data_IF_543700368671
#
_entry.id   IF_543700368671
#
_cell.length_a   1.000
_cell.length_b   1.000
_cell.length_c   1.000
_cell.angle_alpha   90.00
_cell.angle_beta   90.00
_cell.angle_gamma   90.00
#
_symmetry.space_group_name_H-M   'P 1'
#
loop_
_entity.id
_entity.type
_entity.pdbx_description
1 polymer ?
#
# COMPACT_ATOMS: atom_id res chain seq x y z
N UNK A 1 36.13 -48.79 12.77
CA UNK A 1 36.20 -47.21 13.59
C UNK A 1 35.18 -47.67 15.08
N UNK A 2 35.83 -46.85 15.81
CA UNK A 2 35.80 -47.52 17.08
C UNK A 2 34.95 -46.57 17.38
N UNK A 3 34.08 -47.44 18.23
CA UNK A 3 32.28 -46.99 18.92
C UNK A 3 32.63 -45.82 20.22
N UNK A 4 33.73 -45.30 20.79
CA UNK A 4 33.97 -44.53 21.76
C UNK A 4 34.26 -43.38 20.94
N UNK A 5 35.00 -43.13 19.40
CA UNK A 5 34.45 -41.98 18.92
C UNK A 5 33.42 -40.96 18.53
N UNK A 6 32.65 -42.81 17.58
CA UNK A 6 31.08 -41.75 17.37
C UNK A 6 30.22 -41.72 18.51
N UNK A 7 30.75 -42.00 20.11
CA UNK A 7 29.90 -41.86 21.17
C UNK A 7 30.13 -40.23 21.32
N UNK A 8 31.47 -39.56 21.06
CA UNK A 8 31.97 -38.09 21.36
C UNK A 8 31.24 -37.71 20.02
N UNK A 9 31.36 -37.86 18.56
CA UNK A 9 31.25 -36.94 17.92
C UNK A 9 29.47 -36.62 17.90
N UNK A 10 28.96 -37.84 18.34
CA UNK A 10 27.19 -37.74 18.68
C UNK A 10 27.05 -36.38 19.82
N UNK A 11 27.73 -36.71 21.41
CA UNK A 11 27.52 -35.69 22.18
C UNK A 11 27.71 -34.08 21.88
N UNK A 12 28.97 -34.60 20.96
CA UNK A 12 29.78 -32.62 20.31
C UNK A 12 28.13 -32.15 19.60
N UNK A 13 27.62 -32.90 18.67
CA UNK A 13 26.65 -32.21 17.78
C UNK A 13 25.38 -32.27 18.61
N UNK A 14 25.44 -32.52 19.52
CA UNK A 14 24.05 -32.87 20.23
C UNK A 14 24.51 -31.59 21.28
N UNK A 15 26.10 -31.11 21.63
CA UNK A 15 26.21 -30.13 22.94
C UNK A 15 26.34 -28.81 21.82
N UNK A 16 26.44 -28.81 20.22
CA UNK A 16 26.57 -27.90 19.38
C UNK A 16 25.40 -27.33 19.02
N UNK A 17 24.14 -28.60 18.99
CA UNK A 17 23.02 -28.26 18.97
C UNK A 17 22.37 -27.79 19.38
N UNK A 18 22.72 -27.65 21.02
CA UNK A 18 22.04 -26.64 22.33
C UNK A 18 22.67 -25.21 22.11
N UNK A 19 23.82 -25.18 21.61
CA UNK A 19 24.61 -23.82 21.66
C UNK A 19 23.83 -22.65 20.79
N UNK A 20 23.46 -23.98 19.27
CA UNK A 20 22.86 -22.82 18.07
C UNK A 20 20.98 -22.58 18.21
N UNK A 21 20.36 -23.70 18.69
CA UNK A 21 19.02 -23.77 19.32
C UNK A 21 18.57 -22.94 20.45
N UNK A 22 19.49 -22.27 20.92
CA UNK A 22 19.17 -21.31 22.15
C UNK A 22 18.81 -19.77 21.97
N UNK A 23 18.83 -19.45 20.38
CA UNK A 23 18.00 -18.58 19.89
C UNK A 23 16.71 -18.14 19.27
N UNK A 24 15.77 -19.11 20.33
CA UNK A 24 14.33 -18.72 20.38
C UNK A 24 14.49 -17.08 19.83
N UNK A 25 13.83 -16.79 18.85
CA UNK A 25 13.12 -15.65 18.25
C UNK A 25 12.13 -15.16 19.14
N UNK A 26 12.04 -15.05 20.46
CA UNK A 26 11.28 -15.02 21.60
C UNK A 26 11.33 -13.86 21.57
N UNK A 27 10.67 -12.63 21.46
CA UNK A 27 10.44 -11.37 21.50
C UNK A 27 9.51 -11.26 22.90
N UNK A 28 10.85 -10.77 23.96
CA UNK A 28 10.93 -10.41 25.08
C UNK A 28 9.60 -9.42 25.54
N UNK A 29 8.47 -9.49 25.60
CA UNK A 29 7.57 -8.24 25.86
C UNK A 29 6.85 -8.71 27.37
N UNK A 30 7.50 -8.88 28.23
CA UNK A 30 7.04 -8.95 29.39
C UNK A 30 7.91 -7.92 30.32
N UNK A 31 7.19 -6.62 29.79
CA UNK A 31 7.57 -5.11 30.75
C UNK A 31 6.75 -5.29 31.65
N UNK A 32 7.54 -4.93 32.80
CA UNK A 32 7.47 -5.09 34.51
C UNK A 32 6.55 -3.97 34.54
N UNK A 33 5.71 -3.05 34.02
CA UNK A 33 4.94 -2.24 34.13
C UNK A 33 3.88 -2.39 33.02
N UNK A 34 2.70 -1.74 33.80
CA UNK A 34 1.41 -1.49 32.69
C UNK A 34 1.82 -0.83 31.61
N UNK A 35 1.83 -1.22 30.53
CA UNK A 35 2.09 -0.40 29.05
C UNK A 35 1.25 1.03 29.26
N UNK A 36 2.05 2.15 28.99
CA UNK A 36 1.24 3.70 29.13
C UNK A 36 1.31 4.30 26.59
N UNK A 37 0.89 5.11 26.75
CA UNK A 37 0.51 5.58 25.45
C UNK A 37 1.89 6.41 25.24
N UNK A 38 2.85 6.34 26.23
CA UNK A 38 4.37 6.63 26.13
C UNK A 38 5.30 5.39 25.11
N UNK A 39 4.64 4.11 25.79
CA UNK A 39 4.96 3.02 25.17
C UNK A 39 4.63 2.86 23.97
N UNK A 40 3.56 3.43 23.28
CA UNK A 40 3.53 3.00 22.05
C UNK A 40 4.39 3.09 21.05
N UNK A 41 4.78 2.28 20.06
CA UNK A 41 5.49 2.53 19.02
C UNK A 41 5.48 3.89 18.19
N UNK A 42 6.46 4.50 18.29
CA UNK A 42 6.44 5.71 17.18
C UNK A 42 5.95 5.17 15.68
N UNK A 43 6.55 4.53 15.20
CA UNK A 43 6.25 3.68 13.99
C UNK A 43 5.29 3.78 13.79
N UNK A 44 4.64 4.83 12.48
CA UNK A 44 3.41 4.27 11.96
C UNK A 44 3.25 2.87 11.77
N UNK A 45 2.13 2.68 12.07
CA UNK A 45 1.87 1.23 11.76
C UNK A 45 0.68 1.06 10.84
N UNK A 46 1.41 0.64 9.62
CA UNK A 46 -0.35 0.52 8.10
C UNK A 46 -0.97 -0.87 8.95
N UNK A 47 -2.38 -0.99 9.13
CA UNK A 47 -2.57 -1.73 9.43
C UNK A 47 -2.98 -2.74 8.03
N UNK A 48 -1.92 -2.94 7.19
CA UNK A 48 -2.27 -4.28 5.90
C UNK A 48 -1.41 -4.93 6.14
N UNK A 49 -1.21 -6.27 4.99
CA UNK A 49 -0.96 -7.43 4.81
C UNK A 49 0.75 -6.85 5.09
N UNK A 50 1.49 -5.75 3.94
CA UNK A 50 2.28 -5.25 3.62
C UNK A 50 3.41 -5.33 5.05
N UNK A 51 2.78 -4.40 5.80
CA UNK A 51 3.30 -4.09 7.20
C UNK A 51 3.15 -5.45 8.44
N UNK A 52 2.03 -6.66 8.31
CA UNK A 52 2.29 -7.63 9.28
C UNK A 52 3.49 -8.42 8.59
N UNK A 53 3.81 -8.67 7.37
CA UNK A 53 4.99 -9.32 6.85
C UNK A 53 6.32 -8.56 7.46
N UNK A 54 6.47 -7.22 7.08
CA UNK A 54 7.22 -6.68 7.91
C UNK A 54 7.68 -7.21 9.48
N UNK A 55 6.44 -6.99 10.22
CA UNK A 55 6.52 -7.26 11.56
C UNK A 55 6.41 -8.63 11.84
N UNK A 56 6.36 -9.65 11.16
CA UNK A 56 6.72 -10.95 11.07
C UNK A 56 8.19 -11.43 10.88
N UNK A 57 9.15 -10.11 10.46
CA UNK A 57 10.51 -10.34 10.59
C UNK A 57 10.41 -11.14 8.62
N UNK A 58 9.61 -11.00 8.28
CA UNK A 58 9.66 -11.74 6.67
C UNK A 58 10.14 -10.91 5.62
N UNK A 59 10.01 -9.65 5.18
CA UNK A 59 10.05 -8.49 4.71
C UNK A 59 10.88 -7.48 5.20
N UNK A 60 11.95 -6.93 4.66
CA UNK A 60 11.91 -5.79 5.02
C UNK A 60 10.83 -4.48 4.49
N UNK A 61 11.09 -3.38 4.91
CA UNK A 61 10.00 -1.80 4.88
C UNK A 61 10.09 -1.90 3.18
N UNK A 62 11.03 -1.81 2.39
CA UNK A 62 11.85 -1.62 1.45
C UNK A 62 10.81 -2.42 0.41
N UNK A 63 11.21 -3.90 0.59
CA UNK A 63 10.93 -4.66 -0.31
C UNK A 63 9.49 -5.17 -0.17
N UNK A 64 8.54 -4.49 0.92
CA UNK A 64 7.14 -4.52 0.87
C UNK A 64 6.30 -3.47 1.09
N UNK A 65 6.97 -2.59 1.02
CA UNK A 65 6.02 -0.79 1.10
C UNK A 65 6.88 0.11 0.37
N UNK A 66 7.66 -0.11 -0.90
CA UNK A 66 8.73 0.36 -1.81
C UNK A 66 9.80 1.22 -0.98
N UNK A 67 10.16 2.48 -1.34
CA UNK A 67 9.21 3.06 -2.82
C UNK A 67 10.00 2.04 -4.37
N UNK A 68 8.57 1.67 -4.94
CA UNK A 68 9.03 1.05 -5.59
C UNK A 68 8.53 2.10 -7.30
N UNK A 69 9.23 1.30 -8.04
CA UNK A 69 9.80 2.30 -9.79
C UNK A 69 8.52 3.30 -9.81
N UNK A 70 8.68 4.40 -10.22
CA UNK A 70 7.48 5.51 -10.71
C UNK A 70 7.75 5.67 -12.01
N UNK A 71 5.74 5.76 -12.29
CA UNK A 71 5.56 5.47 -13.88
C UNK A 71 4.95 6.94 -14.05
N UNK A 72 5.89 8.42 -14.14
CA UNK A 72 5.28 9.11 -14.18
C UNK A 72 4.27 9.11 -15.81
N UNK A 73 3.02 9.51 -15.75
CA UNK A 73 1.69 9.45 -16.50
C UNK A 73 1.74 10.82 -17.53
N UNK A 74 1.34 10.85 -18.87
CA UNK A 74 0.90 12.26 -18.88
C UNK A 74 -0.35 11.79 -19.77
N UNK A 75 -1.20 12.99 -20.18
CA UNK A 75 -2.82 12.62 -20.64
C UNK A 75 -2.95 12.27 -21.94
N UNK A 76 -3.89 11.11 -21.79
CA UNK A 76 -3.77 10.36 -23.32
C UNK A 76 -3.09 8.61 -22.74
N UNK A 77 -2.03 8.87 -21.63
CA UNK A 77 -1.66 7.61 -21.17
C UNK A 77 -2.94 6.37 -20.97
N UNK A 78 -2.52 4.86 -20.82
CA UNK A 78 -3.13 4.23 -20.42
C UNK A 78 -2.79 3.12 -19.77
N UNK A 79 -3.41 2.65 -18.26
CA UNK A 79 -3.02 1.64 -17.75
C UNK A 79 -3.68 0.54 -17.26
N UNK A 80 -3.34 -0.37 -16.93
CA UNK A 80 -4.14 -1.44 -16.02
C UNK A 80 -4.48 -0.97 -13.95
N UNK A 81 -6.04 -0.93 -13.76
CA UNK A 81 -6.28 -1.42 -12.40
C UNK A 81 -6.50 -2.71 -11.79
N UNK A 82 -6.12 -3.22 -11.22
CA UNK A 82 -6.80 -4.45 -10.70
C UNK A 82 -7.44 -3.51 -9.18
N UNK A 83 -9.01 -3.76 -9.33
CA UNK A 83 -10.15 -3.13 -8.51
C UNK A 83 -10.86 -4.31 -7.69
N UNK A 84 -10.70 -3.95 -6.65
CA UNK A 84 -10.92 -4.50 -5.56
C UNK A 84 -10.28 -6.08 -4.84
N UNK A 85 -10.26 -7.08 -6.11
CA UNK A 85 -9.76 -7.95 -5.74
C UNK A 85 -9.93 -9.12 -7.04
N UNK A 86 -10.41 -8.34 -8.24
CA UNK A 86 -11.11 -8.54 -9.71
C UNK A 86 -9.69 -9.70 -10.54
N UNK A 87 -9.98 -10.74 -10.92
CA UNK A 87 -8.79 -11.10 -11.43
C UNK A 87 -8.94 -11.02 -13.04
N UNK A 88 -9.86 -9.91 -13.45
CA UNK A 88 -10.26 -9.34 -15.01
C UNK A 88 -9.49 -7.81 -14.65
N UNK A 89 -8.03 -7.95 -15.38
CA UNK A 89 -7.27 -6.28 -15.47
C UNK A 89 -8.12 -5.32 -15.98
N UNK A 90 -8.76 -4.21 -15.42
CA UNK A 90 -9.31 -3.34 -16.11
C UNK A 90 -8.59 -2.04 -16.82
N UNK A 91 -8.80 -1.73 -17.86
CA UNK A 91 -7.84 -1.03 -18.50
C UNK A 91 -8.50 0.86 -18.42
N UNK A 92 -7.74 1.90 -17.84
CA UNK A 92 -7.82 2.90 -17.78
C UNK A 92 -7.26 3.75 -18.77
N UNK A 93 -7.46 5.13 -18.82
CA UNK A 93 -6.96 6.46 -19.41
C UNK A 93 -6.78 7.45 -18.49
N UNK A 94 -5.69 8.03 -18.92
CA UNK A 94 -5.61 9.49 -18.09
C UNK A 94 -6.33 10.40 -18.98
N UNK A 95 -7.10 10.86 -18.42
CA UNK A 95 -8.01 12.33 -18.79
C UNK A 95 -7.56 13.42 -18.09
N UNK A 96 -7.13 13.62 -17.04
CA UNK A 96 -6.49 14.73 -16.40
C UNK A 96 -5.23 14.45 -15.75
N UNK A 97 -4.24 15.24 -15.37
CA UNK A 97 -3.44 15.16 -14.36
C UNK A 97 -3.16 16.96 -13.79
N UNK A 98 -3.48 17.05 -12.62
CA UNK A 98 -3.39 18.28 -11.78
C UNK A 98 -1.70 17.50 -10.46
N UNK A 99 -1.93 19.21 -9.90
CA UNK A 99 -0.71 18.99 -9.10
C UNK A 99 -0.68 17.75 -8.02
N UNK A 100 -1.53 17.46 -7.26
CA UNK A 100 -1.66 16.26 -6.91
C UNK A 100 -2.61 15.20 -7.46
N UNK A 101 -2.87 15.20 -8.41
CA UNK A 101 -3.92 13.68 -8.27
C UNK A 101 -3.66 13.26 -10.50
N UNK A 102 -3.66 12.11 -10.56
CA UNK A 102 -4.35 11.78 -12.01
C UNK A 102 -5.33 11.41 -12.18
N UNK A 103 -6.26 11.41 -13.08
CA UNK A 103 -7.87 11.77 -13.12
C UNK A 103 -8.01 10.27 -13.94
N UNK A 104 -8.43 9.49 -13.81
CA UNK A 104 -8.35 7.88 -14.55
C UNK A 104 -10.00 7.65 -14.92
N UNK A 105 -10.18 7.42 -16.27
CA UNK A 105 -11.85 6.82 -16.58
C UNK A 105 -11.52 5.28 -17.29
N UNK A 106 -12.74 5.14 -17.86
CA UNK A 106 -12.38 4.17 -18.69
C UNK A 106 -12.42 4.70 -20.21
N UNK A 107 -11.49 4.15 -21.22
CA UNK A 107 -11.21 4.67 -22.43
C UNK A 107 -12.57 5.35 -23.13
N UNK A 108 -13.55 5.13 -23.39
CA UNK A 108 -14.58 5.15 -24.08
C UNK A 108 -15.78 6.05 -23.49
N UNK A 109 -15.42 6.41 -21.84
CA UNK A 109 -16.09 7.54 -21.24
C UNK A 109 -16.09 8.95 -21.77
N UNK A 110 -17.70 8.99 -21.74
CA UNK A 110 -17.86 10.84 -22.11
C UNK A 110 -17.53 11.84 -20.91
N UNK A 111 -16.85 12.39 -20.84
CA UNK A 111 -16.42 12.93 -19.91
C UNK A 111 -16.61 14.52 -20.34
N UNK A 112 -17.06 15.29 -19.55
CA UNK A 112 -17.31 17.06 -19.52
C UNK A 112 -15.57 17.23 -19.08
N UNK A 113 -15.05 17.47 -19.96
CA UNK A 113 -13.67 18.16 -19.59
C UNK A 113 -13.57 19.62 -18.48
N UNK A 114 -14.61 20.55 -18.87
CA UNK A 114 -14.94 21.62 -18.06
C UNK A 114 -15.30 21.09 -16.16
N UNK A 115 -15.93 20.02 -16.55
CA UNK A 115 -15.92 19.89 -15.08
C UNK A 115 -15.09 18.96 -14.10
N UNK A 116 -14.45 17.73 -15.39
CA UNK A 116 -13.70 17.62 -14.39
C UNK A 116 -12.08 18.42 -14.27
N UNK A 117 -11.96 19.82 -14.98
CA UNK A 117 -10.96 20.91 -14.89
C UNK A 117 -11.73 21.38 -12.99
N UNK A 118 -12.60 21.70 -13.40
CA UNK A 118 -13.28 22.38 -12.22
C UNK A 118 -13.01 21.31 -10.90
N UNK A 119 -13.26 19.90 -10.73
CA UNK A 119 -13.05 18.89 -10.28
C UNK A 119 -11.79 19.26 -9.52
N UNK A 120 -10.77 18.97 -10.54
CA UNK A 120 -9.23 18.91 -10.31
C UNK A 120 -8.73 20.41 -9.53
N UNK A 121 -9.11 21.37 -10.15
CA UNK A 121 -8.81 22.55 -9.09
C UNK A 121 -9.23 22.58 -7.83
N UNK A 122 -10.67 22.43 -7.46
CA UNK A 122 -10.84 22.16 -6.64
C UNK A 122 -10.49 21.31 -5.53
N UNK A 123 -9.92 19.88 -6.09
CA UNK A 123 -9.11 18.88 -5.87
C UNK A 123 -8.09 19.22 -4.89
N UNK A 124 -6.98 20.01 -5.70
CA UNK A 124 -5.79 20.84 -5.35
C UNK A 124 -5.60 21.81 -4.68
N UNK A 125 -6.70 22.90 -4.83
CA UNK A 125 -6.88 24.39 -3.75
C UNK A 125 -7.63 24.07 -2.73
N UNK A 126 -8.56 23.24 -2.55
CA UNK A 126 -9.23 22.94 -1.56
C UNK A 126 -9.12 21.47 -0.55
N UNK A 127 -9.55 20.55 -1.03
CA UNK A 127 -9.64 18.97 -0.93
C UNK A 127 -8.38 18.95 0.18
N UNK A 128 -6.87 18.79 -0.90
CA UNK A 128 -5.48 18.19 -0.32
C UNK A 128 -5.19 19.33 0.91
N UNK A 129 -5.25 20.44 0.96
CA UNK A 129 -4.50 21.37 1.59
C UNK A 129 -5.25 21.32 3.43
N UNK A 130 -6.74 21.03 2.74
CA UNK A 130 -7.72 20.32 3.86
C UNK A 130 -6.84 19.36 4.89
N UNK A 131 -7.02 18.29 3.77
CA UNK A 131 -6.93 16.76 4.38
C UNK A 131 -5.40 17.04 4.83
N UNK A 132 -4.29 17.42 4.50
CA UNK A 132 -3.11 17.97 5.11
C UNK A 132 -3.25 18.66 6.27
N UNK A 133 -3.86 19.46 6.44
CA UNK A 133 -4.10 20.20 7.95
C UNK A 133 -4.69 19.10 9.02
N UNK A 134 -5.46 18.32 8.54
CA UNK A 134 -6.27 18.22 9.25
C UNK A 134 -5.65 16.68 9.84
N UNK A 135 -5.11 16.05 8.85
CA UNK A 135 -4.52 14.55 9.33
C UNK A 135 -2.81 14.43 9.24
N UNK A 136 -2.11 15.80 8.98
CA UNK A 136 -0.66 15.96 8.50
C UNK A 136 -0.40 15.78 7.32
N UNK A 137 0.83 16.09 6.86
CA UNK A 137 1.36 16.57 5.61
C UNK A 137 2.04 15.17 5.17
N UNK A 138 1.43 14.44 4.20
CA UNK A 138 1.93 13.58 3.47
C UNK A 138 3.30 13.54 3.01
N UNK A 139 4.15 13.64 4.12
CA UNK A 139 5.74 13.51 4.02
C UNK A 139 6.04 11.97 2.67
N UNK A 140 5.12 11.21 2.89
CA UNK A 140 5.74 10.08 2.29
C UNK A 140 5.49 10.46 0.19
N UNK A 141 6.33 10.61 -0.29
CA UNK A 141 6.03 10.28 -1.40
C UNK A 141 5.59 8.59 -1.58
N UNK A 142 4.46 9.11 -2.33
CA UNK A 142 3.49 7.24 -2.48
C UNK A 142 4.25 6.16 -2.58
N UNK A 143 4.01 5.36 -2.32
CA UNK A 143 4.31 3.94 -2.40
C UNK A 143 5.53 3.52 -3.59
N UNK A 144 4.72 4.07 -5.01
CA UNK A 144 5.50 4.39 -6.06
C UNK A 144 6.35 5.85 -6.26
N UNK A 145 6.90 6.76 -5.37
CA UNK A 145 7.43 7.73 -5.49
C UNK A 145 7.32 9.04 -6.27
N UNK A 146 5.83 8.41 -6.64
CA UNK A 146 4.88 9.96 -7.25
C UNK A 146 4.03 10.51 -6.00
N UNK A 147 4.47 12.09 -6.13
CA UNK A 147 3.68 12.95 -5.14
C UNK A 147 1.83 12.49 -5.93
N UNK A 148 1.51 12.54 -6.55
CA UNK A 148 -0.24 12.21 -6.80
C UNK A 148 -0.54 11.15 -6.52
N UNK A 149 -1.97 10.97 -6.14
CA UNK A 149 -2.65 9.87 -5.61
C UNK A 149 -3.12 9.97 -7.36
N UNK A 150 -3.99 8.18 -7.43
CA UNK A 150 -4.55 7.62 -8.73
C UNK A 150 -5.86 7.73 -7.97
N UNK A 151 -6.59 9.08 -8.79
CA UNK A 151 -8.60 8.89 -8.89
C UNK A 151 -8.80 8.41 -9.86
N UNK A 152 -9.23 7.03 -9.27
CA UNK A 152 -10.12 5.92 -10.65
C UNK A 152 -11.64 5.78 -10.54
N UNK A 153 -11.85 6.42 -11.36
CA UNK A 153 -13.49 7.11 -11.59
C UNK A 153 -13.92 5.39 -12.31
N UNK A 154 -14.98 5.13 -11.81
CA UNK A 154 -15.56 3.60 -12.09
C UNK A 154 -16.64 3.93 -12.34
N UNK A 155 -17.86 3.59 -13.64
CA UNK A 155 -19.33 3.42 -13.81
C UNK A 155 -19.87 2.50 -12.34
N UNK A 156 -21.01 2.12 -11.69
CA UNK A 156 -21.48 2.25 -10.71
C UNK A 156 -20.86 0.33 -10.25
N UNK A 157 -20.34 -0.10 -9.51
CA UNK A 157 -20.12 -1.23 -8.93
C UNK A 157 -20.87 -1.66 -7.47
N UNK A 158 -21.44 -0.80 -6.79
CA UNK A 158 -22.41 -0.80 -5.89
C UNK A 158 -23.13 0.26 -5.61
N UNK A 159 -24.43 0.35 -5.81
CA UNK A 159 -25.58 1.67 -5.33
C UNK A 159 -25.17 1.73 -3.76
N UNK A 160 -25.52 3.20 -3.81
CA UNK A 160 -25.14 3.44 -2.13
C UNK A 160 -23.46 4.01 -1.77
N UNK A 161 -22.79 3.71 -2.51
CA UNK A 161 -20.61 3.69 -2.37
C UNK A 161 -20.43 4.57 -3.26
N UNK A 162 -20.00 5.69 -2.39
CA UNK A 162 -19.07 6.91 -3.01
C UNK A 162 -17.36 7.01 -3.28
N UNK A 163 -17.04 5.64 -3.02
CA UNK A 163 -16.10 5.53 -3.51
C UNK A 163 -15.14 4.96 -2.00
N UNK A 164 -13.87 4.67 -2.68
CA UNK A 164 -13.32 3.38 -1.41
C UNK A 164 -12.23 3.47 -1.82
N UNK A 165 -11.06 3.14 -1.02
CA UNK A 165 -9.74 2.36 -0.92
C UNK A 165 -9.59 1.24 -0.58
N UNK A 166 -7.97 0.37 -0.56
CA UNK A 166 -7.93 -0.37 -1.00
C UNK A 166 -6.44 -1.07 -0.21
N UNK A 167 -6.12 -1.40 0.89
CA UNK A 167 -4.29 -0.94 1.36
C UNK A 167 -3.66 -2.00 0.82
N UNK A 168 -4.31 -3.00 -0.09
CA UNK A 168 -3.70 -4.19 -1.25
C UNK A 168 -2.76 -3.32 -1.93
N UNK A 169 -3.36 -2.24 -2.54
CA UNK A 169 -2.60 -0.67 -3.44
C UNK A 169 -1.45 -0.52 -2.79
N UNK A 170 -1.26 -0.45 -1.74
CA UNK A 170 -0.22 -0.19 -1.05
C UNK A 170 0.75 -0.96 -0.65
N UNK A 171 1.19 -1.87 -1.47
CA UNK A 171 1.94 -3.32 -0.69
C UNK A 171 2.97 -3.93 -2.24
N UNK A 172 3.57 -4.67 -2.12
CA UNK A 172 4.10 -5.82 -3.28
C UNK A 172 3.70 -6.52 -3.75
N UNK A 173 3.67 -6.42 -4.99
CA UNK A 173 2.42 -7.68 -5.40
C UNK A 173 2.57 -9.12 -5.04
N UNK A 174 4.40 -9.30 -4.64
CA UNK A 174 4.35 -10.70 -4.10
C UNK A 174 3.91 -11.18 -2.70
N UNK A 175 3.26 -10.03 -1.80
CA UNK A 175 2.69 -10.04 -0.75
C UNK A 175 1.61 -10.08 -0.95
N UNK A 176 0.94 -8.45 -1.48
CA UNK A 176 -0.58 -8.66 -2.27
C UNK A 176 -0.96 -8.34 -3.16
N UNK A 177 -1.73 -9.76 -3.31
CA UNK A 177 -1.73 -10.34 -4.85
C UNK A 177 -3.02 -9.05 -5.87
N UNK A 178 -2.58 -8.66 -6.75
CA UNK A 178 -3.42 -7.67 -7.78
C UNK A 178 -3.59 -6.29 -6.55
N UNK A 179 -1.99 -6.25 -5.74
CA UNK A 179 -1.73 -4.61 -5.97
C UNK A 179 -1.25 -3.86 -7.34
N UNK A 180 -1.82 -2.35 -6.80
CA UNK A 180 -1.49 -1.42 -8.04
C UNK A 180 -0.35 -0.82 -7.67
N UNK A 181 0.08 -1.38 -6.27
CA UNK A 181 1.54 -0.85 -5.88
C UNK A 181 1.35 0.72 -6.24
N UNK A 182 0.02 1.47 -5.72
CA UNK A 182 0.11 3.21 -6.22
C UNK A 182 -0.86 3.67 -5.25
N UNK A 183 -0.61 4.60 -4.92
CA UNK A 183 -2.24 5.64 -4.00
C UNK A 183 -2.81 5.54 -4.86
N UNK A 184 -3.96 4.72 -4.59
CA UNK A 184 -5.12 4.75 -5.39
C UNK A 184 -6.77 5.43 -4.82
N UNK A 185 -7.38 5.86 -4.79
CA UNK A 185 -8.92 5.82 -4.68
C UNK A 185 -9.95 5.82 -5.68
N UNK A 186 -10.67 5.12 -5.41
CA UNK A 186 -11.75 4.78 -6.22
C UNK A 186 -12.78 5.31 -5.80
N UNK A 187 -13.25 6.31 -7.10
CA UNK A 187 -14.63 6.71 -6.71
C UNK A 187 -15.74 6.33 -7.79
N UNK A 188 -16.98 6.64 -7.65
CA UNK A 188 -18.28 6.39 -8.03
C UNK A 188 -18.57 7.52 -9.06
N UNK A 189 -18.45 7.40 -10.22
CA UNK A 189 -19.34 8.00 -10.90
C UNK A 189 -20.85 8.83 -10.33
N UNK A 190 -21.75 7.78 -9.97
CA UNK A 190 -23.16 8.11 -9.16
C UNK A 190 -23.16 9.04 -8.36
N UNK A 191 -22.11 9.24 -7.56
CA UNK A 191 -22.36 10.43 -6.58
C UNK A 191 -21.33 11.47 -7.06
N UNK A 192 -20.60 11.42 -8.11
CA UNK A 192 -19.62 12.62 -8.68
C UNK A 192 -19.66 12.31 -10.29
N UNK A 193 -20.93 12.82 -10.72
CA UNK A 193 -20.89 12.68 -12.62
C UNK A 193 -20.11 13.48 -12.82
N UNK A 194 -19.30 13.36 -14.16
CA UNK A 194 -18.80 14.49 -15.22
C UNK A 194 -19.23 14.28 -16.62
N UNK A 195 -20.10 13.67 -16.32
CA UNK A 195 -20.56 13.74 -17.90
C UNK A 195 -21.84 14.98 -17.78
#
# INVERSE_FOLDING_TARGET
>A
MNTRWLKLLFALVMALGLIFWGRAYGQSTTSPRPLTWDDAPQTPILRHEGDNQVRLGRYSVQDALGPFDSTRFDVGDTTIFSIVTADVPHTFRLFYRSEYAYFWFEPESDVDMVALQSAATRFDTEIWPTVQDLFGESTSWGIDNDPRIHLVHLDSLYSGLAGFFSPNDQCAQEICAHSNQRDVLYLMLDYGPLD
#
